data_IF_809258365699
#
_entry.id   IF_809258365699
#
_cell.length_a   1.000
_cell.length_b   1.000
_cell.length_c   1.000
_cell.angle_alpha   90.00
_cell.angle_beta   90.00
_cell.angle_gamma   90.00
#
_symmetry.space_group_name_H-M   'P 1'
#
loop_
_entity.id
_entity.type
_entity.pdbx_description
1 polymer ?
#
# COMPACT_ATOMS: atom_id res chain seq x y z
N UNK A 1 2.20 -10.19 -18.54
CA UNK A 1 1.11 -10.80 -17.81
C UNK A 1 2.24 -9.69 -16.52
N UNK A 2 3.83 -9.89 -16.86
CA UNK A 2 4.50 -9.51 -15.17
C UNK A 2 4.12 -8.05 -14.74
N UNK A 3 4.31 -7.02 -16.17
CA UNK A 3 3.98 -5.66 -15.97
C UNK A 3 2.72 -5.21 -15.18
N UNK A 4 1.44 -6.85 -15.05
CA UNK A 4 0.03 -6.61 -14.90
C UNK A 4 0.18 -6.21 -12.90
N UNK A 5 0.80 -6.97 -13.10
CA UNK A 5 1.55 -7.55 -11.60
C UNK A 5 2.61 -6.62 -10.87
N UNK A 6 3.26 -5.63 -11.13
CA UNK A 6 4.09 -4.75 -10.90
C UNK A 6 3.14 -3.49 -10.35
N UNK A 7 2.03 -3.34 -11.56
CA UNK A 7 0.86 -2.22 -11.06
C UNK A 7 0.05 -2.15 -10.43
N UNK A 8 -0.21 -3.84 -10.09
CA UNK A 8 -1.51 -3.94 -9.30
C UNK A 8 -0.30 -4.05 -7.20
N UNK A 9 0.89 -3.85 -7.37
CA UNK A 9 1.32 -3.87 -6.28
C UNK A 9 0.87 -2.30 -5.60
N UNK A 10 0.87 -1.68 -6.15
CA UNK A 10 0.04 -0.17 -5.97
C UNK A 10 -1.07 -0.37 -4.73
N UNK A 11 -2.24 -1.41 -4.97
CA UNK A 11 -3.11 -1.42 -4.70
C UNK A 11 -2.85 -2.45 -3.35
N UNK A 12 -1.42 -3.54 -3.79
CA UNK A 12 -1.67 -3.94 -2.23
C UNK A 12 -0.62 -3.41 -1.30
N UNK A 13 -0.50 -2.62 -1.32
CA UNK A 13 0.00 -1.73 -0.10
C UNK A 13 -1.19 -0.99 0.67
N UNK A 14 -2.27 -0.35 0.48
CA UNK A 14 -3.53 -0.28 1.24
C UNK A 14 -4.08 -1.15 2.04
N UNK A 15 -4.25 -2.51 1.28
CA UNK A 15 -5.11 -3.81 1.42
C UNK A 15 -4.07 -4.37 2.77
N UNK A 16 -3.11 -4.30 2.85
CA UNK A 16 -1.56 -4.81 3.17
C UNK A 16 -1.78 -4.13 4.91
N UNK A 17 -2.34 -2.59 4.36
CA UNK A 17 -2.29 -1.90 6.06
C UNK A 17 -3.40 -1.85 6.42
N UNK A 18 -4.82 -2.02 6.17
CA UNK A 18 -6.09 -2.06 6.65
C UNK A 18 -5.75 -3.91 7.18
N UNK A 19 -5.16 -4.48 6.62
CA UNK A 19 -5.11 -5.87 7.24
C UNK A 19 -4.38 -5.62 8.36
N UNK A 20 -3.00 -5.39 8.30
CA UNK A 20 -2.15 -5.06 9.58
C UNK A 20 -2.74 -4.76 10.44
N UNK A 21 -3.23 -3.37 10.06
CA UNK A 21 -4.38 -2.07 11.05
C UNK A 21 -5.21 -3.56 11.82
N UNK A 22 -6.05 -3.77 10.92
CA UNK A 22 -6.94 -4.69 11.87
C UNK A 22 -6.77 -5.93 12.79
N UNK A 23 -5.46 -6.85 12.11
CA UNK A 23 -5.27 -7.52 13.32
C UNK A 23 -4.36 -6.95 14.22
N UNK A 24 -3.96 -5.86 13.85
CA UNK A 24 -3.05 -5.19 15.62
C UNK A 24 -1.95 -5.39 15.44
N UNK A 25 -1.17 -5.06 16.66
CA UNK A 25 0.00 -5.65 17.48
C UNK A 25 0.87 -4.86 16.34
N UNK A 26 2.19 -5.76 16.58
CA UNK A 26 3.24 -5.90 15.06
C UNK A 26 3.04 -5.93 13.96
N UNK A 27 1.97 -6.98 14.02
CA UNK A 27 1.43 -6.63 11.79
C UNK A 27 0.73 -4.99 11.95
N UNK A 28 0.78 -4.25 12.77
CA UNK A 28 0.64 -2.90 12.18
C UNK A 28 1.99 -2.45 11.85
N UNK A 29 3.19 -3.24 11.75
CA UNK A 29 4.04 -2.83 10.86
C UNK A 29 4.45 -3.34 9.81
N UNK A 30 3.06 -4.53 9.24
CA UNK A 30 3.19 -5.08 7.65
C UNK A 30 3.57 -4.36 6.56
N UNK A 31 2.76 -2.88 6.65
CA UNK A 31 3.21 -1.70 5.77
C UNK A 31 4.71 -1.73 5.29
N UNK A 32 5.09 -0.98 6.42
CA UNK A 32 6.84 -0.65 6.39
C UNK A 32 7.66 -2.16 6.19
N UNK A 33 7.36 -3.39 6.42
CA UNK A 33 8.07 -4.11 6.08
C UNK A 33 7.70 -4.76 4.31
N UNK A 34 6.55 -4.47 4.08
CA UNK A 34 6.15 -4.53 2.81
C UNK A 34 7.05 -3.16 1.32
N UNK A 35 7.28 -2.15 2.33
CA UNK A 35 7.01 -0.68 1.61
C UNK A 35 8.92 -1.06 1.31
N UNK A 36 9.58 -1.21 2.84
CA UNK A 36 10.74 -0.55 2.78
C UNK A 36 11.78 -1.99 2.51
N UNK A 37 11.29 -3.49 3.11
CA UNK A 37 12.05 -4.23 2.56
C UNK A 37 11.54 -5.44 1.54
N UNK A 38 10.67 -5.58 1.19
CA UNK A 38 10.07 -6.63 0.23
C UNK A 38 9.95 -5.62 -1.33
N UNK A 39 9.70 -4.02 -1.33
CA UNK A 39 9.46 -3.82 -2.39
C UNK A 39 11.00 -3.33 -3.32
N UNK A 40 12.36 -2.75 -2.49
CA UNK A 40 13.29 -2.50 -2.53
C UNK A 40 13.70 -3.81 -3.82
N UNK A 41 14.06 -4.76 -2.38
CA UNK A 41 14.53 -6.02 -3.01
C UNK A 41 13.69 -6.59 -4.50
N UNK A 42 12.47 -6.66 -4.50
CA UNK A 42 11.66 -7.01 -5.83
C UNK A 42 11.97 -6.11 -7.31
N UNK A 43 12.34 -4.51 -6.43
CA UNK A 43 12.75 -4.02 -7.79
C UNK A 43 14.14 -4.16 -8.08
N UNK A 44 15.01 -4.24 -7.37
CA UNK A 44 16.50 -5.20 -7.61
C UNK A 44 16.30 -6.74 -8.42
N UNK A 45 15.57 -6.80 -7.95
CA UNK A 45 15.14 -8.20 -8.94
C UNK A 45 14.95 -8.62 -9.97
N UNK A 46 13.89 -7.35 -10.48
CA UNK A 46 12.80 -7.52 -11.50
C UNK A 46 13.29 -6.88 -12.86
N UNK A 47 14.36 -5.28 -12.42
CA UNK A 47 15.01 -4.05 -12.81
C UNK A 47 14.41 -3.79 -13.58
N UNK A 48 14.58 -2.40 -14.52
CA UNK A 48 13.71 -1.57 -15.25
C UNK A 48 13.91 -2.33 -16.54
N UNK A 49 12.51 -2.09 -17.25
CA UNK A 49 12.11 -2.56 -18.62
C UNK A 49 11.68 -1.25 -19.23
N UNK A 50 12.52 -0.82 -20.72
CA UNK A 50 12.47 0.67 -21.07
C UNK A 50 11.05 0.74 -22.49
N UNK A 51 10.55 -0.30 -22.40
CA UNK A 51 8.85 -1.11 -23.14
C UNK A 51 8.06 -0.44 -22.66
N UNK A 52 7.30 0.80 -22.44
CA UNK A 52 5.94 0.70 -22.09
C UNK A 52 4.97 0.94 -23.35
N UNK A 53 4.13 0.32 -23.08
CA UNK A 53 2.78 0.54 -24.21
C UNK A 53 1.94 1.68 -23.67
N UNK A 54 1.95 2.47 -24.64
CA UNK A 54 1.31 3.49 -24.02
C UNK A 54 -0.44 3.40 -24.13
N UNK A 55 -0.81 2.72 -24.69
CA UNK A 55 -2.17 1.99 -24.76
C UNK A 55 -2.86 1.04 -23.66
N UNK A 56 -1.77 0.36 -23.03
CA UNK A 56 -3.01 -0.46 -22.09
C UNK A 56 -2.61 0.17 -20.67
N UNK A 57 -1.90 0.98 -20.73
CA UNK A 57 -1.29 1.86 -19.31
C UNK A 57 -2.69 2.64 -19.40
N UNK A 58 -3.58 3.79 -20.46
CA UNK A 58 -4.58 4.33 -20.15
C UNK A 58 -5.68 3.93 -19.15
N UNK A 59 -5.92 2.68 -19.43
CA UNK A 59 -7.31 2.62 -18.84
C UNK A 59 -7.12 1.77 -17.48
N UNK A 60 -6.20 1.24 -17.17
CA UNK A 60 -5.66 0.24 -16.07
C UNK A 60 -5.51 1.23 -14.94
N UNK A 61 -4.28 1.86 -15.57
CA UNK A 61 -3.58 3.01 -14.83
C UNK A 61 -4.92 3.85 -14.22
N UNK A 62 -5.68 4.47 -14.81
CA UNK A 62 -7.01 4.88 -14.34
C UNK A 62 -8.04 4.47 -13.82
N UNK A 63 -8.09 3.34 -13.68
CA UNK A 63 -9.01 2.07 -12.58
C UNK A 63 -8.17 1.91 -11.48
N UNK A 64 -6.75 1.96 -11.32
CA UNK A 64 -5.77 1.39 -10.17
C UNK A 64 -5.85 2.90 -9.29
N UNK A 65 -5.59 3.93 -9.94
CA UNK A 65 -5.45 5.58 -9.30
C UNK A 65 -6.82 5.84 -8.57
N UNK A 66 -7.70 5.63 -9.25
CA UNK A 66 -9.17 5.28 -9.35
C UNK A 66 -9.04 4.66 -7.27
N UNK A 67 -9.10 3.66 -7.36
CA UNK A 67 -9.38 1.80 -6.81
C UNK A 67 -8.49 2.76 -5.56
N UNK A 68 -6.98 3.12 -5.67
CA UNK A 68 -6.24 3.59 -4.41
C UNK A 68 -6.78 5.07 -4.06
N UNK A 69 -7.02 5.45 -4.33
CA UNK A 69 -7.58 7.20 -3.94
C UNK A 69 -8.90 6.68 -3.33
N UNK A 70 -9.40 5.45 -3.04
CA UNK A 70 -10.88 4.99 -2.53
C UNK A 70 -10.20 4.73 -1.13
N UNK A 71 -8.86 4.04 -1.66
CA UNK A 71 -8.41 2.65 0.07
C UNK A 71 -7.75 3.69 0.41
N UNK A 72 -7.10 4.72 0.05
CA UNK A 72 -6.54 6.13 1.41
C UNK A 72 -7.14 6.13 2.24
N UNK A 73 -8.94 6.65 2.21
CA UNK A 73 -9.59 7.38 3.82
C UNK A 73 -10.02 5.88 3.99
N UNK A 74 -10.19 4.36 3.20
CA UNK A 74 -10.51 3.43 4.09
C UNK A 74 -9.50 3.28 5.12
N UNK A 75 -8.16 3.44 4.72
CA UNK A 75 -6.69 3.48 5.94
C UNK A 75 -7.17 4.48 6.79
N UNK A 76 -7.33 5.63 6.59
CA UNK A 76 -7.42 6.47 7.59
C UNK A 76 -8.36 6.09 8.23
N UNK A 77 -10.07 5.57 7.71
CA UNK A 77 -10.28 5.34 8.69
C UNK A 77 -10.29 4.38 9.36
N UNK A 78 -9.65 3.27 9.31
CA UNK A 78 -9.22 2.12 10.18
C UNK A 78 -8.41 2.77 11.24
N UNK A 79 -7.14 3.11 11.09
CA UNK A 79 -6.45 4.01 11.88
C UNK A 79 -7.49 4.66 13.15
N UNK A 80 -8.73 6.01 12.67
CA UNK A 80 -9.10 6.41 13.35
C UNK A 80 -10.16 5.40 14.23
N UNK A 81 -10.53 4.01 13.87
CA UNK A 81 -11.37 3.74 14.37
C UNK A 81 -10.54 2.74 15.47
N UNK A 82 -9.84 2.36 15.58
CA UNK A 82 -8.32 2.01 16.07
C UNK A 82 -8.02 2.78 17.19
N UNK A 83 -8.25 4.13 17.18
CA UNK A 83 -7.43 5.66 17.84
C UNK A 83 -8.60 5.56 18.87
N UNK A 84 -10.05 5.22 18.43
CA UNK A 84 -11.25 5.35 19.18
C UNK A 84 -11.90 4.21 19.89
N UNK A 85 -11.79 3.41 19.34
CA UNK A 85 -11.99 1.84 20.07
C UNK A 85 -11.30 1.05 20.69
N UNK A 86 -10.09 0.62 19.87
CA UNK A 86 -9.43 -0.19 20.09
C UNK A 86 -8.30 0.00 20.72
N UNK A 87 -7.77 1.15 21.19
CA UNK A 87 -6.38 1.93 21.17
C UNK A 87 -4.83 1.15 22.08
N UNK A 88 -4.48 1.28 21.35
CA UNK A 88 -2.90 0.58 21.95
C UNK A 88 -1.86 1.26 22.04
N UNK A 89 -0.60 0.20 22.45
CA UNK A 89 0.78 1.11 22.40
C UNK A 89 1.20 1.06 20.84
N UNK A 90 0.34 0.44 20.12
CA UNK A 90 0.90 -0.16 18.66
C UNK A 90 0.24 1.45 17.63
N UNK A 91 -0.65 2.05 18.09
CA UNK A 91 -1.43 3.25 17.62
C UNK A 91 -0.39 4.00 16.68
N UNK A 92 0.91 4.23 17.29
CA UNK A 92 1.88 5.15 16.69
C UNK A 92 2.20 4.13 15.43
N UNK A 93 2.52 3.01 15.55
CA UNK A 93 3.38 2.02 14.66
C UNK A 93 2.50 2.17 13.44
N UNK A 94 0.35 1.92 13.79
CA UNK A 94 -0.12 2.04 12.99
C UNK A 94 -0.78 3.10 12.25
N UNK A 95 -0.36 4.39 12.40
CA UNK A 95 -0.46 5.70 12.01
C UNK A 95 1.27 6.30 11.29
N UNK A 96 2.12 5.25 11.81
CA UNK A 96 3.39 5.42 10.73
C UNK A 96 3.48 4.59 9.24
N UNK A 97 2.78 3.24 9.42
CA UNK A 97 2.15 2.65 8.52
C UNK A 97 0.90 2.97 6.99
N UNK A 98 0.10 3.78 8.15
CA UNK A 98 -0.89 4.47 7.48
C UNK A 98 -0.61 5.82 6.55
N UNK A 99 0.71 6.62 7.44
CA UNK A 99 1.56 7.65 6.29
C UNK A 99 2.27 7.14 4.83
N UNK A 100 2.78 5.93 5.39
CA UNK A 100 3.74 5.08 4.23
C UNK A 100 2.69 4.88 3.26
N UNK A 101 1.90 3.88 3.86
CA UNK A 101 0.89 3.51 2.58
C UNK A 101 0.13 4.46 1.73
N UNK A 102 -0.21 5.99 2.27
CA UNK A 102 -0.19 7.01 1.53
C UNK A 102 0.01 8.24 0.36
N UNK A 103 1.47 8.04 1.58
CA UNK A 103 2.76 8.95 0.98
C UNK A 103 3.80 8.44 -0.01
N UNK A 104 4.35 6.78 0.64
CA UNK A 104 4.92 5.88 -0.46
C UNK A 104 4.44 5.32 -1.66
N UNK A 105 3.35 5.25 -1.61
CA UNK A 105 2.52 4.50 -2.64
C UNK A 105 3.00 4.59 -4.76
N UNK A 106 3.14 5.64 -4.69
CA UNK A 106 4.12 6.12 -6.03
C UNK A 106 2.99 6.05 -7.06
N UNK A 107 1.21 6.20 -6.90
CA UNK A 107 0.64 5.64 -7.97
C UNK A 107 0.41 7.03 -8.12
#
# INVERSE_FOLDING_TARGET
MVRWLVQTLGLFTPLVTVIGLLVGGWWSASTLILALGIYPILDLLLGDSSITDPLEESKTFDFIVHTHGILVPVVIATLLYQAYFDYTAFIWLAAVSVGMSSGASGI
#
